data_IF_961470205304
#
_entry.id   IF_961470205304
#
_cell.length_a   1.000
_cell.length_b   1.000
_cell.length_c   1.000
_cell.angle_alpha   90.00
_cell.angle_beta   90.00
_cell.angle_gamma   90.00
#
_symmetry.space_group_name_H-M   'P 1'
#
loop_
_entity.id
_entity.type
_entity.pdbx_description
1 polymer ?
#
# COMPACT_ATOMS: atom_id res chain seq x y z
N UNK A 1 14.62 13.74 -10.83
CA UNK A 1 14.95 13.41 -11.42
C UNK A 1 15.73 11.96 -11.66
N UNK A 2 15.94 11.28 -10.55
CA UNK A 2 16.59 10.03 -10.06
C UNK A 2 15.54 9.33 -9.83
N UNK A 3 14.22 9.11 -9.11
CA UNK A 3 13.15 8.55 -9.22
C UNK A 3 12.70 7.86 -10.83
N UNK A 4 12.80 8.49 -12.04
CA UNK A 4 12.86 8.67 -13.49
C UNK A 4 13.00 7.59 -13.91
N UNK A 5 14.66 6.52 -13.44
CA UNK A 5 15.21 5.79 -13.15
C UNK A 5 14.18 4.18 -12.82
N UNK A 6 13.94 4.98 -11.38
CA UNK A 6 13.08 4.18 -10.96
C UNK A 6 11.58 3.75 -11.20
N UNK A 7 11.25 4.04 -11.44
CA UNK A 7 9.87 4.17 -12.40
C UNK A 7 10.37 3.33 -13.89
N UNK A 8 11.18 3.64 -14.67
CA UNK A 8 11.31 2.79 -15.38
C UNK A 8 11.70 1.11 -15.69
N UNK A 9 12.72 1.17 -14.16
CA UNK A 9 12.68 -0.11 -13.78
C UNK A 9 12.02 -0.95 -13.14
N UNK A 10 10.86 -0.18 -12.23
CA UNK A 10 9.59 -0.77 -11.60
C UNK A 10 8.69 -1.52 -12.71
N UNK A 11 8.73 -0.41 -13.95
CA UNK A 11 7.58 -1.34 -15.34
C UNK A 11 8.12 -2.42 -15.70
N UNK A 12 9.43 -2.86 -15.57
CA UNK A 12 9.99 -4.05 -16.70
C UNK A 12 9.51 -4.92 -15.46
N UNK A 13 9.79 -4.55 -13.90
CA UNK A 13 9.63 -5.43 -13.22
C UNK A 13 7.94 -6.10 -12.63
N UNK A 14 7.41 -4.63 -12.33
CA UNK A 14 6.04 -5.08 -13.04
C UNK A 14 5.66 -6.04 -13.65
N UNK A 15 5.53 -6.01 -15.07
CA UNK A 15 5.69 -6.78 -16.34
C UNK A 15 5.62 -8.34 -15.92
N UNK A 16 7.01 -8.39 -15.76
CA UNK A 16 8.00 -9.89 -14.90
C UNK A 16 6.96 -10.40 -14.26
N UNK A 17 6.65 -9.70 -12.97
CA UNK A 17 5.83 -10.19 -11.64
C UNK A 17 4.69 -10.78 -12.28
N UNK A 18 3.73 -9.96 -13.64
CA UNK A 18 2.51 -10.06 -14.19
C UNK A 18 2.50 -11.38 -14.79
N UNK A 19 3.63 -12.09 -15.56
CA UNK A 19 3.85 -12.44 -16.34
C UNK A 19 4.13 -13.91 -15.56
N UNK A 20 4.83 -14.00 -14.45
CA UNK A 20 5.27 -14.97 -13.52
C UNK A 20 3.97 -15.30 -12.53
N UNK A 21 3.83 -14.41 -12.21
CA UNK A 21 2.39 -15.29 -11.31
C UNK A 21 0.76 -14.26 -11.20
N UNK A 22 1.07 -13.55 -12.14
CA UNK A 22 -0.37 -12.45 -12.49
C UNK A 22 -0.70 -11.39 -11.03
N UNK A 23 1.05 -11.16 -10.63
CA UNK A 23 0.99 -10.46 -9.49
C UNK A 23 0.62 -8.99 -9.95
N UNK A 24 -0.21 -7.78 -9.34
CA UNK A 24 -0.51 -6.89 -9.71
C UNK A 24 -0.51 -5.56 -8.54
N UNK A 25 0.20 -4.42 -9.17
CA UNK A 25 0.81 -3.88 -8.26
C UNK A 25 -0.04 -2.34 -8.72
N UNK A 26 -0.65 -2.20 -7.40
CA UNK A 26 -1.63 -0.26 -7.58
C UNK A 26 -1.03 0.23 -6.31
N UNK A 27 -1.06 1.64 -6.70
CA UNK A 27 -0.97 3.17 -5.63
C UNK A 27 -1.80 3.80 -5.70
N UNK A 28 -2.22 4.57 -5.08
CA UNK A 28 -3.36 5.48 -4.64
C UNK A 28 -2.90 6.45 -3.87
N UNK A 29 -3.54 7.79 -3.24
CA UNK A 29 -3.17 8.67 -2.34
C UNK A 29 -4.25 8.32 -1.21
N UNK A 30 -3.73 7.61 -0.26
CA UNK A 30 -5.03 7.89 1.41
C UNK A 30 -4.90 8.48 1.86
N UNK A 31 -3.94 9.94 2.18
CA UNK A 31 -3.90 11.13 3.10
C UNK A 31 -3.00 11.72 2.05
N UNK A 32 -3.80 13.06 2.03
CA UNK A 32 -3.14 14.38 2.15
C UNK A 32 -3.33 15.45 3.09
N UNK A 33 -2.23 16.01 3.56
CA UNK A 33 -2.38 16.86 5.28
C UNK A 33 -3.57 15.96 6.31
N UNK A 34 -4.50 16.76 6.05
CA UNK A 34 -5.15 16.52 7.04
C UNK A 34 -6.58 15.62 7.00
N UNK A 35 -6.69 15.64 5.62
CA UNK A 35 -7.25 15.00 4.64
C UNK A 35 -7.51 13.66 4.52
N UNK A 36 -7.82 12.55 5.58
CA UNK A 36 -7.56 11.28 5.60
C UNK A 36 -8.32 10.37 4.85
N UNK A 37 -8.39 9.88 4.45
CA UNK A 37 -9.47 8.55 3.91
C UNK A 37 -10.02 7.72 4.92
N UNK A 38 -11.41 7.53 5.05
CA UNK A 38 -11.52 6.48 6.17
C UNK A 38 -11.05 5.12 6.52
N UNK A 39 -10.94 3.96 6.66
CA UNK A 39 -10.89 2.84 6.83
C UNK A 39 -11.77 1.91 6.05
N UNK A 40 -11.77 0.97 4.80
CA UNK A 40 -12.36 0.48 4.47
C UNK A 40 -13.25 1.42 3.53
N UNK A 41 -12.90 2.69 3.24
CA UNK A 41 -13.24 3.42 1.87
C UNK A 41 -12.94 2.71 0.55
N UNK A 42 -11.64 2.00 0.50
CA UNK A 42 -11.23 1.35 -0.47
C UNK A 42 -11.27 -0.08 -0.19
N UNK A 43 -12.21 -0.59 -1.02
CA UNK A 43 -11.73 -2.42 -1.26
C UNK A 43 -10.49 -2.40 -2.11
N UNK A 44 -9.54 -3.26 -1.61
CA UNK A 44 -8.20 -3.70 -1.65
C UNK A 44 -8.78 -4.67 -3.40
N UNK A 45 -8.97 -4.96 -2.62
CA UNK A 45 -9.62 -6.57 -3.63
C UNK A 45 -10.11 -5.92 -4.97
N UNK A 46 -10.80 -4.89 -5.20
CA UNK A 46 -11.64 -4.89 -6.19
C UNK A 46 -11.82 -3.33 -7.01
N UNK A 47 -10.75 -2.84 -6.17
CA UNK A 47 -10.10 -0.79 -6.77
C UNK A 47 -9.43 -1.69 -7.91
N UNK A 48 -9.72 -0.45 -8.85
CA UNK A 48 -9.17 -0.39 -10.61
C UNK A 48 -8.45 0.35 -10.56
N UNK A 49 -7.24 0.41 -11.60
CA UNK A 49 -6.14 1.41 -12.22
C UNK A 49 -6.86 2.48 -12.47
N UNK A 50 -7.86 2.60 -13.30
CA UNK A 50 -8.92 3.57 -13.99
C UNK A 50 -9.77 4.17 -12.77
N UNK A 51 -9.98 3.39 -11.39
CA UNK A 51 -10.29 4.83 -10.52
C UNK A 51 -9.27 5.65 -9.70
N UNK A 52 -8.36 4.90 -9.79
CA UNK A 52 -6.65 5.75 -9.56
C UNK A 52 -6.80 6.29 -10.39
N UNK A 53 -6.55 6.64 -11.50
CA UNK A 53 -6.12 7.64 -12.65
C UNK A 53 -6.98 8.24 -12.97
N UNK A 54 -8.37 8.72 -12.22
CA UNK A 54 -9.82 8.99 -12.60
C UNK A 54 -9.35 10.80 -12.11
N UNK A 55 -8.61 11.54 -11.61
CA UNK A 55 -8.33 12.91 -10.72
C UNK A 55 -6.60 12.55 -10.75
N UNK A 56 -6.32 14.26 -10.58
CA UNK A 56 -5.21 14.72 -10.33
C UNK A 56 -4.29 14.00 -9.17
N UNK A 57 -5.00 13.92 -8.11
CA UNK A 57 -4.37 13.52 -7.00
C UNK A 57 -4.65 11.93 -6.67
N UNK A 58 -4.76 11.11 -7.47
CA UNK A 58 -4.87 9.59 -7.57
C UNK A 58 -5.62 8.89 -6.80
N UNK A 59 -6.63 9.56 -5.82
CA UNK A 59 -7.51 9.07 -4.84
C UNK A 59 -8.42 8.24 -4.98
N UNK A 60 -9.05 6.95 -5.24
CA UNK A 60 -9.85 6.42 -5.56
C UNK A 60 -11.88 6.61 -5.33
N UNK A 61 -11.61 7.27 -4.08
CA UNK A 61 -12.49 7.77 -3.46
C UNK A 61 -12.66 9.49 -4.44
N UNK A 62 -14.03 9.95 -5.12
CA UNK A 62 -14.29 11.24 -5.59
C UNK A 62 -14.19 12.19 -4.22
N UNK A 63 -15.20 11.96 -3.42
CA UNK A 63 -15.49 13.00 -2.24
C UNK A 63 -14.05 13.40 -1.69
N UNK A 64 -13.09 12.52 -1.48
CA UNK A 64 -12.17 12.77 -0.78
C UNK A 64 -11.15 12.98 -2.17
N UNK A 65 -10.86 12.81 -2.94
CA UNK A 65 -10.29 13.44 -4.00
C UNK A 65 -10.29 14.94 -4.13
N UNK A 66 -11.58 15.42 -4.10
CA UNK A 66 -12.18 16.69 -3.97
C UNK A 66 -11.31 17.38 -3.08
N UNK A 67 -11.58 17.02 -1.65
CA UNK A 67 -11.40 17.69 -0.47
C UNK A 67 -9.93 17.92 -0.74
N UNK A 68 -9.34 16.68 -0.61
CA UNK A 68 -7.41 16.53 -0.96
C UNK A 68 -6.72 17.59 -2.37
N UNK A 69 -7.76 17.85 -3.59
CA UNK A 69 -7.60 18.88 -4.32
C UNK A 69 -7.64 19.98 -3.51
N UNK A 70 -8.59 20.90 -2.87
CA UNK A 70 -8.91 21.67 -2.38
C UNK A 70 -7.74 21.71 -0.90
N UNK A 71 -7.70 21.18 -0.46
CA UNK A 71 -6.44 21.25 0.78
C UNK A 71 -5.39 21.35 -0.37
N UNK A 72 -4.82 20.97 -1.44
CA UNK A 72 -3.34 21.55 -1.75
C UNK A 72 -3.66 22.87 -2.45
N UNK A 73 -4.56 23.13 -2.79
CA UNK A 73 -4.73 24.71 -4.13
C UNK A 73 -4.57 25.19 -2.72
N UNK A 74 -5.38 25.22 -1.37
CA UNK A 74 -5.29 26.48 -0.19
C UNK A 74 -3.94 26.73 0.50
N UNK A 75 -3.22 25.36 0.46
CA UNK A 75 -1.66 25.12 0.62
C UNK A 75 -0.76 26.31 -0.51
N UNK A 76 -1.04 25.55 -1.93
CA UNK A 76 -0.38 26.67 -2.97
C UNK A 76 -0.37 27.81 -3.20
N UNK A 77 -2.14 28.15 -2.85
CA UNK A 77 -1.77 30.05 -2.66
C UNK A 77 -1.20 30.84 -1.69
N UNK A 78 -0.71 29.58 -0.60
CA UNK A 78 -0.16 30.61 0.84
C UNK A 78 1.29 30.46 -0.09
N UNK A 79 2.28 29.93 -1.07
CA UNK A 79 3.34 29.44 -1.39
C UNK A 79 4.07 28.33 -0.19
N UNK A 80 3.32 27.58 0.48
CA UNK A 80 3.84 26.58 1.06
C UNK A 80 3.41 25.13 0.26
N UNK A 81 3.86 24.43 1.35
CA UNK A 81 4.47 22.58 0.74
C UNK A 81 3.29 21.67 1.80
N UNK A 82 2.98 20.56 1.30
CA UNK A 82 2.67 19.35 2.54
C UNK A 82 2.72 18.35 1.77
N UNK A 83 2.57 17.17 2.70
CA UNK A 83 3.18 15.67 2.13
C UNK A 83 1.73 14.99 2.16
N UNK A 84 1.85 13.66 2.65
CA UNK A 84 0.62 12.62 2.50
C UNK A 84 0.76 11.40 2.30
N UNK A 85 0.02 10.62 2.58
CA UNK A 85 0.77 8.98 2.69
C UNK A 85 0.08 8.40 1.47
N UNK A 86 0.43 7.51 0.43
CA UNK A 86 0.37 6.64 -0.49
C UNK A 86 0.25 5.18 0.19
N UNK A 87 -0.89 4.36 -0.22
CA UNK A 87 -1.51 3.34 -0.03
C UNK A 87 -0.84 2.43 -1.52
N UNK A 88 -0.09 1.47 -0.94
CA UNK A 88 0.41 0.34 -2.44
C UNK A 88 -0.87 -0.98 -1.81
N UNK A 89 -0.89 -1.69 -3.12
CA UNK A 89 -1.82 -2.84 -3.11
C UNK A 89 -0.84 -3.47 -4.38
N UNK A 90 -0.26 -5.02 -3.11
CA UNK A 90 -0.23 -6.35 -4.22
C UNK A 90 -0.95 -7.46 -4.14
N UNK A 91 -1.49 -7.35 -5.08
CA UNK A 91 -2.58 -8.68 -5.56
C UNK A 91 -1.82 -10.04 -5.72
N UNK A 92 -1.76 -11.05 -5.76
CA UNK A 92 -1.52 -12.57 -6.31
C UNK A 92 0.13 -12.44 -6.35
N UNK A 93 0.37 -11.58 -4.88
CA UNK A 93 1.86 -12.03 -4.67
C UNK A 93 2.07 -13.42 -4.62
N UNK A 94 3.28 -14.36 -4.95
CA UNK A 94 3.76 -15.58 -4.20
C UNK A 94 3.94 -15.19 -3.34
N UNK A 95 3.85 -16.93 -2.58
CA UNK A 95 3.88 -17.04 -1.66
C UNK A 95 5.25 -17.44 -0.86
N UNK A 96 5.81 -16.80 0.40
CA UNK A 96 6.81 -17.57 0.52
C UNK A 96 8.16 -16.50 -0.17
N UNK A 97 7.73 -15.30 -0.50
CA UNK A 97 8.84 -14.00 -0.62
C UNK A 97 9.35 -13.59 0.34
N UNK A 98 10.80 -13.27 0.52
CA UNK A 98 11.60 -12.82 1.29
C UNK A 98 12.30 -14.09 2.27
N UNK A 99 13.33 -13.81 3.56
CA UNK A 99 13.53 -15.11 4.46
C UNK A 99 12.71 -14.26 5.90
N UNK A 100 13.56 -15.56 6.78
CA UNK A 100 12.66 -15.95 7.59
C UNK A 100 13.43 -14.86 8.75
N UNK A 101 14.70 -14.49 8.60
CA UNK A 101 15.56 -14.11 9.91
C UNK A 101 16.36 -13.13 9.05
N UNK A 102 16.85 -12.54 8.01
CA UNK A 102 17.85 -11.67 7.87
C UNK A 102 17.38 -10.49 6.77
N UNK A 103 16.89 -11.17 6.02
CA UNK A 103 16.17 -10.49 4.44
C UNK A 103 15.06 -10.72 4.52
N UNK A 104 14.33 -10.11 5.49
CA UNK A 104 12.79 -10.73 6.07
C UNK A 104 12.07 -9.83 4.57
N UNK A 105 10.84 -9.80 3.52
CA UNK A 105 10.51 -8.88 2.85
C UNK A 105 9.72 -7.46 3.36
N UNK A 106 9.13 -7.58 4.30
CA UNK A 106 9.24 -6.18 4.92
C UNK A 106 10.22 -5.43 5.24
N UNK A 107 11.37 -5.91 6.03
CA UNK A 107 12.52 -5.24 6.12
C UNK A 107 12.84 -4.68 4.45
N UNK A 108 13.51 -5.39 3.62
CA UNK A 108 13.68 -5.18 2.05
C UNK A 108 12.55 -3.81 1.75
N UNK A 109 11.21 -4.16 1.67
CA UNK A 109 10.17 -3.28 1.27
C UNK A 109 10.33 -1.88 2.15
N UNK A 110 10.52 -2.24 3.17
CA UNK A 110 10.74 -0.71 4.09
C UNK A 110 12.62 -0.19 3.79
N UNK A 111 12.99 -0.65 3.07
CA UNK A 111 14.27 -0.19 2.65
C UNK A 111 14.58 0.41 1.26
N UNK A 112 13.40 -0.19 0.32
CA UNK A 112 13.61 0.15 -0.90
C UNK A 112 12.37 1.54 -1.08
N UNK A 113 11.31 1.66 -0.17
CA UNK A 113 10.71 2.96 -0.18
C UNK A 113 11.10 4.02 0.39
N UNK A 114 12.05 3.56 1.83
CA UNK A 114 12.78 4.60 2.47
C UNK A 114 13.56 5.33 2.03
N UNK A 115 14.05 4.30 0.99
CA UNK A 115 15.31 5.23 0.23
C UNK A 115 14.73 6.83 -1.19
N UNK A 116 13.79 6.60 -1.10
CA UNK A 116 13.35 7.60 -2.13
C UNK A 116 12.94 8.70 -1.14
N UNK A 117 13.39 9.55 -2.17
CA UNK A 117 13.05 11.03 -1.11
C UNK A 117 11.83 11.42 -1.09
N UNK A 118 12.10 12.73 0.29
CA UNK A 118 11.31 12.89 1.26
C UNK A 118 10.05 11.75 2.13
N UNK A 119 10.45 10.62 2.01
CA UNK A 119 9.73 9.27 2.61
C UNK A 119 10.32 9.57 4.31
N UNK A 120 9.40 9.13 4.90
CA UNK A 120 10.06 9.18 6.73
C UNK A 120 8.83 8.43 7.59
N UNK A 121 8.60 7.50 6.83
CA UNK A 121 8.00 6.80 6.99
C UNK A 121 7.27 5.22 6.27
N UNK A 122 7.44 4.27 6.48
CA UNK A 122 6.60 2.81 6.31
C UNK A 122 6.16 1.81 7.03
N UNK A 123 4.94 1.45 6.36
CA UNK A 123 4.13 0.56 7.21
C UNK A 123 3.43 -0.42 6.63
N UNK A 124 2.93 -1.51 7.23
CA UNK A 124 2.16 -2.51 6.05
C UNK A 124 1.21 -2.99 6.90
N UNK A 125 -0.06 -3.74 5.69
CA UNK A 125 -0.70 -4.33 6.95
C UNK A 125 -1.84 -2.81 8.08
N UNK A 126 -2.07 -3.16 9.13
CA UNK A 126 -2.03 -2.69 10.15
C UNK A 126 -1.58 -1.40 10.72
N UNK A 127 -0.16 -1.48 9.92
CA UNK A 127 0.82 -0.57 10.30
C UNK A 127 0.82 -0.09 12.23
N UNK A 128 1.12 1.09 12.38
CA UNK A 128 1.30 1.51 13.83
C UNK A 128 -0.22 1.08 14.57
N UNK A 129 -1.06 1.34 13.64
CA UNK A 129 -2.40 1.04 14.59
C UNK A 129 -2.54 -0.49 14.89
N UNK A 130 -1.48 -0.92 14.56
CA UNK A 130 -1.68 -2.71 14.97
C UNK A 130 -1.34 -2.59 16.77
N UNK A 131 -0.71 -1.62 16.87
CA UNK A 131 0.38 -1.62 18.55
C UNK A 131 -0.90 -1.21 19.69
N UNK A 132 -2.23 -1.07 19.15
CA UNK A 132 -2.67 -0.63 20.05
C UNK A 132 -4.03 -2.32 20.16
N UNK A 133 -3.43 -2.82 19.50
CA UNK A 133 -4.10 -4.15 19.25
C UNK A 133 -3.67 -5.42 20.27
N UNK A 134 -4.26 -6.23 21.04
CA UNK A 134 -3.53 -7.77 21.71
C UNK A 134 -3.04 -8.90 20.60
N UNK A 135 -2.29 -9.41 20.72
CA UNK A 135 -1.94 -10.62 19.73
C UNK A 135 -3.09 -11.33 19.16
N UNK A 136 -4.16 -11.47 20.22
CA UNK A 136 -5.72 -12.25 19.71
C UNK A 136 -6.35 -11.31 18.74
N UNK A 137 -5.99 -10.08 19.16
CA UNK A 137 -6.93 -9.25 18.11
C UNK A 137 -6.26 -8.73 16.73
N UNK A 138 -5.39 -8.87 16.52
CA UNK A 138 -3.91 -8.73 15.79
C UNK A 138 -3.87 -9.95 14.75
N UNK A 139 -3.54 -11.09 14.76
CA UNK A 139 -3.19 -12.15 14.28
C UNK A 139 -4.23 -12.57 12.77
N UNK A 140 -4.22 -12.74 12.09
CA UNK A 140 -4.39 -13.07 10.89
C UNK A 140 -5.09 -15.04 11.74
N UNK A 141 -6.79 -15.05 11.41
CA UNK A 141 -6.74 -16.11 11.49
C UNK A 141 -6.81 -17.22 10.11
N UNK A 142 -6.09 -17.85 9.73
CA UNK A 142 -5.94 -19.04 8.85
C UNK A 142 -7.03 -19.73 8.48
N UNK A 143 -7.73 -20.54 7.62
CA UNK A 143 -8.71 -21.25 7.09
C UNK A 143 -8.11 -21.79 5.85
N UNK A 144 -9.08 -22.64 5.13
CA UNK A 144 -8.56 -23.30 4.09
C UNK A 144 -9.90 -23.70 3.48
N UNK A 145 -9.81 -22.96 2.16
CA UNK A 145 -10.93 -23.00 1.54
C UNK A 145 -11.34 -24.09 1.02
N UNK A 146 -12.67 -23.56 -0.24
CA UNK A 146 -13.36 -24.90 -0.46
C UNK A 146 -12.23 -25.65 -1.69
N UNK A 147 -11.33 -25.16 -2.04
CA UNK A 147 -10.24 -25.83 -2.92
C UNK A 147 -8.85 -26.47 -2.06
N UNK A 148 -9.35 -26.12 -0.96
CA UNK A 148 -7.80 -26.96 -0.03
C UNK A 148 -7.10 -25.52 0.42
N UNK A 149 -6.98 -24.54 -0.04
CA UNK A 149 -5.90 -23.35 -0.14
C UNK A 149 -6.14 -23.07 1.25
N UNK A 150 -4.73 -22.83 2.16
CA UNK A 150 -4.74 -22.22 3.23
C UNK A 150 -4.90 -20.62 2.48
N UNK A 151 -5.68 -20.05 3.61
CA UNK A 151 -6.57 -18.39 3.74
C UNK A 151 -6.09 -17.72 5.13
N UNK A 152 -6.46 -16.49 4.71
CA UNK A 152 -6.56 -15.83 6.43
C UNK A 152 -7.73 -15.18 6.41
N UNK A 153 -8.57 -14.70 7.43
CA UNK A 153 -9.94 -14.20 7.55
C UNK A 153 -9.75 -13.03 7.19
N UNK A 154 -8.73 -12.10 7.89
CA UNK A 154 -8.57 -10.69 7.90
C UNK A 154 -6.97 -10.81 7.19
N UNK A 155 -6.60 -8.98 6.82
CA UNK A 155 -5.05 -8.68 6.43
C UNK A 155 -4.49 -7.75 6.94
N UNK A 156 -4.22 -7.85 8.96
CA UNK A 156 -3.93 -7.44 9.49
C UNK A 156 -2.24 -7.26 9.26
N UNK A 157 -1.98 -8.30 9.21
CA UNK A 157 -0.42 -8.30 8.55
C UNK A 157 0.08 -7.47 7.01
N UNK A 158 -1.26 -7.58 6.37
CA UNK A 158 -0.66 -6.87 5.41
C UNK A 158 0.03 -7.86 4.02
N UNK A 159 -0.07 -9.31 4.06
CA UNK A 159 0.17 -10.44 3.30
C UNK A 159 1.25 -11.05 3.79
N UNK A 160 2.18 -10.25 4.98
CA UNK A 160 3.23 -10.30 5.36
C UNK A 160 3.42 -11.71 6.92
N UNK A 161 3.19 -12.49 6.93
CA UNK A 161 2.95 -13.32 8.31
C UNK A 161 4.33 -13.52 9.18
N UNK A 162 4.62 -12.98 9.98
CA UNK A 162 5.60 -12.77 10.73
C UNK A 162 5.06 -14.04 11.77
N UNK A 163 5.34 -15.20 11.90
CA UNK A 163 4.84 -15.92 13.32
C UNK A 163 5.78 -15.28 14.40
N UNK A 164 4.77 -14.78 15.57
CA UNK A 164 5.14 -14.27 17.01
C UNK A 164 4.51 -15.42 17.88
#
# INVERSE_FOLDING_TARGET
>A
RETIGRVASGAIAKKILKLFSGTEVLAYVSQVHQVVLPDGSVDHDTVTLDQIESNIVRCPNPDYAEKMIAAIDAVRTRGNSIGGVVTCIVRNAPRGLGSPVFDKLEAELAKAVMSLPATKGFEFGSGFAGTLLTGSEHNDEFYTDEHGRIRTRTNRSGGIQVFI
#
